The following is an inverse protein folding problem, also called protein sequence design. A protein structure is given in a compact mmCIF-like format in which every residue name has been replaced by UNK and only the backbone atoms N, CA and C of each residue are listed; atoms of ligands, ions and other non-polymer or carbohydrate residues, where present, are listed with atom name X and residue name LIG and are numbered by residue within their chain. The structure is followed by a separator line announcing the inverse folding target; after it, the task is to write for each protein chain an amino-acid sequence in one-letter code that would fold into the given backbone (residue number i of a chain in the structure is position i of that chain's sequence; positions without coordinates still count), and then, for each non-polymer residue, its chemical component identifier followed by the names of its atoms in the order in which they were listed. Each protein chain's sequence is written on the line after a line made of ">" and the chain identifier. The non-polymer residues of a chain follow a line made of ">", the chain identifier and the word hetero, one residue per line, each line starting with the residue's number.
data_IF_357046196046
#
_entry.id   IF_357046196046
#
_cell.length_a   1.000
_cell.length_b   1.000
_cell.length_c   1.000
_cell.angle_alpha   90.00
_cell.angle_beta   90.00
_cell.angle_gamma   90.00
#
_symmetry.space_group_name_H-M   'P 1'
#
loop_
_entity.id
_entity.type
_entity.pdbx_description
1 polymer ?
#
# COMPACT_ATOMS: atom_id res chain seq x y z
N UNK A 1 22.91 -10.97 -41.66
CA UNK A 1 22.99 -10.27 -40.61
C UNK A 1 22.07 -8.74 -40.24
N UNK A 2 21.50 -8.70 -39.00
CA UNK A 2 20.18 -7.90 -38.76
C UNK A 2 21.06 -7.12 -37.87
N UNK A 3 21.60 -5.50 -38.44
CA UNK A 3 21.82 -4.65 -37.50
C UNK A 3 20.92 -4.28 -36.61
N UNK A 4 21.03 -3.96 -35.45
CA UNK A 4 20.36 -3.86 -34.42
C UNK A 4 20.82 -2.34 -33.48
N UNK A 5 20.05 -1.13 -34.46
CA UNK A 5 20.16 0.36 -34.09
C UNK A 5 19.57 0.34 -32.76
N UNK A 6 20.24 0.37 -31.32
CA UNK A 6 20.14 0.82 -29.97
C UNK A 6 19.83 2.53 -30.21
N UNK A 7 19.10 2.95 -30.10
CA UNK A 7 18.59 4.55 -29.60
C UNK A 7 18.45 4.63 -28.48
N UNK A 8 19.80 5.08 -27.65
CA UNK A 8 20.26 5.45 -26.34
C UNK A 8 18.95 7.14 -26.33
N UNK A 9 18.18 7.19 -25.73
CA UNK A 9 17.49 8.56 -25.77
C UNK A 9 17.83 8.87 -24.58
N UNK A 10 18.79 10.03 -24.13
CA UNK A 10 19.21 10.70 -22.73
C UNK A 10 17.94 11.53 -22.76
N UNK A 11 17.26 11.56 -21.55
CA UNK A 11 16.63 12.35 -20.79
C UNK A 11 17.15 13.34 -19.86
N UNK A 12 17.14 14.80 -20.61
CA UNK A 12 17.55 15.58 -19.69
C UNK A 12 17.02 16.21 -18.87
N UNK A 13 16.53 16.20 -17.63
CA UNK A 13 15.99 16.89 -16.50
C UNK A 13 16.51 17.88 -16.46
N UNK A 14 15.74 19.48 -16.96
CA UNK A 14 16.29 20.66 -16.90
C UNK A 14 14.88 20.94 -15.60
N UNK A 15 15.77 21.51 -14.41
CA UNK A 15 15.03 21.48 -13.55
C UNK A 15 13.91 22.81 -13.46
N UNK A 16 13.04 22.27 -13.41
CA UNK A 16 12.16 23.15 -13.35
C UNK A 16 12.33 23.93 -11.64
N UNK A 17 12.50 25.08 -11.07
CA UNK A 17 12.35 25.61 -9.94
C UNK A 17 10.58 25.77 -9.86
N UNK A 18 9.99 25.39 -8.89
CA UNK A 18 8.83 26.06 -8.91
C UNK A 18 8.88 27.15 -7.65
N UNK A 19 8.59 28.53 -7.95
CA UNK A 19 8.31 29.62 -7.02
C UNK A 19 7.11 30.01 -6.61
N UNK A 20 6.87 29.76 -5.22
CA UNK A 20 5.53 29.64 -4.58
C UNK A 20 5.70 30.90 -3.88
N UNK A 21 4.27 32.15 -4.81
CA UNK A 21 4.54 33.00 -3.86
C UNK A 21 3.99 33.44 -2.46
N UNK A 22 4.69 33.57 -1.75
CA UNK A 22 4.35 34.20 -0.50
C UNK A 22 2.83 35.32 -0.39
N UNK A 23 2.02 35.16 0.20
CA UNK A 23 0.88 36.57 0.26
C UNK A 23 0.67 36.61 1.50
N UNK A 24 0.64 37.84 2.55
CA UNK A 24 0.64 38.06 3.81
C UNK A 24 0.13 39.32 3.82
N UNK A 25 -1.43 39.39 3.97
CA UNK A 25 -1.62 40.03 4.86
C UNK A 25 -2.16 41.64 4.91
N UNK A 26 -3.13 42.12 4.88
CA UNK A 26 -3.84 43.47 5.10
C UNK A 26 -5.29 43.97 4.80
N UNK A 27 -6.60 44.21 5.14
CA UNK A 27 -6.73 44.48 6.88
C UNK A 27 -7.63 45.72 6.53
N UNK A 28 -8.93 45.48 6.97
CA UNK A 28 -10.21 46.76 7.34
C UNK A 28 -11.19 46.19 7.71
N UNK A 29 -11.47 47.44 8.89
CA UNK A 29 -13.11 47.35 9.79
C UNK A 29 -13.82 47.67 9.46
N UNK A 30 -15.19 47.28 9.96
CA UNK A 30 -16.44 47.56 9.86
C UNK A 30 -17.59 47.14 10.29
N UNK A 31 -17.74 46.72 11.90
CA UNK A 31 -19.21 46.99 12.68
C UNK A 31 -20.40 46.86 12.24
N UNK A 32 -21.15 45.77 12.81
CA UNK A 32 -22.41 46.47 13.38
C UNK A 32 -22.75 45.04 14.36
N UNK A 33 -22.71 45.38 15.92
CA UNK A 33 -23.42 44.86 16.84
C UNK A 33 -25.09 45.30 17.10
N UNK A 34 -25.84 44.23 17.27
CA UNK A 34 -26.98 44.21 17.61
C UNK A 34 -27.26 42.94 18.25
N UNK A 35 -27.66 42.97 19.71
CA UNK A 35 -28.51 42.63 20.06
C UNK A 35 -29.46 41.63 20.08
N UNK A 36 -29.72 40.70 20.54
CA UNK A 36 -30.61 39.48 20.65
C UNK A 36 -30.39 39.29 22.24
N UNK A 37 -31.48 39.22 23.36
CA UNK A 37 -31.19 38.87 24.60
C UNK A 37 -31.91 37.19 24.66
N UNK A 38 -31.83 36.10 24.58
CA UNK A 38 -32.56 35.35 25.41
C UNK A 38 -31.81 34.13 26.21
N UNK A 39 -31.45 34.81 27.58
CA UNK A 39 -31.21 34.41 28.57
C UNK A 39 -32.23 33.08 28.71
N UNK A 40 -31.72 31.71 29.32
CA UNK A 40 -32.51 31.03 29.90
C UNK A 40 -30.94 29.94 30.60
N UNK A 41 -31.04 29.93 32.51
CA UNK A 41 -30.33 29.17 33.14
C UNK A 41 -30.31 28.04 32.63
N UNK A 42 -29.70 26.97 32.97
CA UNK A 42 -29.24 25.67 33.87
C UNK A 42 -28.52 24.57 32.97
N UNK A 43 -27.49 24.48 33.69
CA UNK A 43 -26.74 23.14 33.81
C UNK A 43 -25.31 23.10 33.86
N UNK A 44 -24.99 22.54 34.83
CA UNK A 44 -23.61 22.45 35.31
C UNK A 44 -23.06 20.84 34.30
N UNK A 45 -21.82 21.08 34.51
CA UNK A 45 -21.45 19.48 33.85
C UNK A 45 -20.09 19.90 32.90
N UNK A 46 -18.77 19.75 33.89
CA UNK A 46 -17.94 18.98 34.32
C UNK A 46 -17.46 18.44 33.29
N UNK A 47 -15.85 18.70 33.15
CA UNK A 47 -14.99 17.45 32.56
C UNK A 47 -14.59 17.05 30.81
N UNK A 48 -14.55 17.28 30.36
CA UNK A 48 -13.51 16.80 29.30
C UNK A 48 -14.02 15.44 28.62
N UNK A 49 -14.50 15.61 27.76
CA UNK A 49 -13.96 14.34 26.59
C UNK A 49 -13.61 14.78 25.35
N UNK A 50 -12.10 15.14 25.32
CA UNK A 50 -11.78 14.20 24.49
C UNK A 50 -12.46 12.53 24.04
N UNK A 51 -12.96 12.64 23.48
CA UNK A 51 -13.48 11.46 22.95
C UNK A 51 -12.07 11.49 21.78
N UNK A 52 -11.19 11.41 21.36
CA UNK A 52 -10.30 10.71 20.28
C UNK A 52 -11.10 9.49 19.61
N UNK A 53 -11.42 9.55 18.85
CA UNK A 53 -12.10 8.32 17.98
C UNK A 53 -10.52 8.24 17.06
N UNK A 54 -9.59 7.22 18.08
CA UNK A 54 -8.69 6.73 17.01
C UNK A 54 -9.67 6.04 16.44
N UNK A 55 -9.24 6.37 15.12
CA UNK A 55 -9.25 5.65 13.86
C UNK A 55 -8.37 4.46 14.31
N UNK A 56 -8.62 3.40 14.71
CA UNK A 56 -7.68 2.50 14.32
C UNK A 56 -7.22 2.32 12.79
N UNK A 57 -6.35 3.21 12.61
CA UNK A 57 -6.16 3.10 11.25
C UNK A 57 -5.12 1.58 11.05
N UNK A 58 -6.63 1.00 10.16
CA UNK A 58 -6.37 0.26 9.68
C UNK A 58 -5.84 0.08 7.94
N UNK A 59 -5.14 -0.55 8.14
CA UNK A 59 -3.22 -0.44 7.21
C UNK A 59 -3.88 -0.51 5.72
N UNK A 60 -5.20 -0.80 5.42
CA UNK A 60 -6.03 -0.89 4.26
C UNK A 60 -6.43 0.12 3.62
N UNK A 61 -6.17 1.47 4.13
CA UNK A 61 -6.68 2.78 2.81
C UNK A 61 -5.42 3.17 2.28
N UNK A 62 -5.10 2.76 1.06
CA UNK A 62 -3.82 3.39 0.02
C UNK A 62 -4.91 4.67 -0.41
N UNK A 63 -4.22 5.74 -0.71
CA UNK A 63 -4.69 6.85 -1.47
C UNK A 63 -5.05 5.89 -3.03
N UNK A 64 -6.26 6.07 -3.38
CA UNK A 64 -6.85 6.17 -4.81
C UNK A 64 -6.09 7.15 -5.38
N UNK A 65 -5.34 6.96 -7.13
CA UNK A 65 -5.18 7.90 -8.03
C UNK A 65 -5.81 7.55 -9.25
N UNK A 66 -5.54 8.27 -9.80
CA UNK A 66 -6.17 8.37 -11.43
C UNK A 66 -5.29 7.77 -12.13
N UNK A 67 -5.73 7.72 -13.64
CA UNK A 67 -4.64 6.55 -14.28
C UNK A 67 -3.54 7.14 -14.86
N UNK A 68 -3.36 8.58 -14.36
CA UNK A 68 -2.29 9.37 -15.13
C UNK A 68 -1.49 10.06 -14.28
N UNK A 69 -1.65 9.64 -12.78
CA UNK A 69 -0.73 9.45 -11.62
C UNK A 69 0.07 8.59 -11.53
N UNK A 70 1.24 8.68 -11.04
CA UNK A 70 2.74 7.88 -10.73
C UNK A 70 2.43 8.09 -8.90
N UNK A 71 2.18 6.66 -8.62
CA UNK A 71 2.57 6.36 -7.18
C UNK A 71 3.98 6.02 -6.96
N UNK A 72 4.41 6.98 -6.29
CA UNK A 72 6.20 7.12 -5.19
C UNK A 72 5.98 6.96 -3.61
N UNK A 73 5.92 6.18 -2.77
CA UNK A 73 5.82 5.93 -1.89
C UNK A 73 6.84 4.96 -0.90
N UNK A 74 7.12 5.42 0.26
CA UNK A 74 7.65 4.40 1.10
C UNK A 74 7.03 3.41 2.00
N UNK A 75 6.51 2.30 2.16
CA UNK A 75 5.94 1.83 3.29
C UNK A 75 6.63 0.62 3.85
N UNK A 76 6.39 -0.18 5.24
CA UNK A 76 7.19 -0.68 6.06
C UNK A 76 8.88 -0.48 5.01
N UNK A 77 9.14 0.09 5.09
CA UNK A 77 11.05 0.02 3.81
C UNK A 77 11.29 -0.17 2.37
N UNK A 78 9.72 -0.58 2.05
CA UNK A 78 9.54 -1.18 0.96
C UNK A 78 9.32 0.60 -0.21
N UNK A 79 10.07 0.72 -1.37
CA UNK A 79 9.84 2.26 -1.82
C UNK A 79 8.60 1.41 -3.16
N UNK A 80 7.57 1.72 -2.90
CA UNK A 80 6.55 0.79 -4.34
C UNK A 80 7.02 2.41 -5.21
N UNK A 81 7.59 2.32 -6.53
CA UNK A 81 6.99 3.42 -7.64
C UNK A 81 6.37 2.68 -8.80
N UNK A 82 5.16 3.23 -8.97
CA UNK A 82 4.03 2.54 -9.99
C UNK A 82 3.24 3.23 -10.56
N UNK A 83 2.95 3.16 -11.85
CA UNK A 83 2.52 3.53 -13.28
C UNK A 83 1.27 3.07 -13.99
N UNK A 84 0.37 3.63 -14.04
CA UNK A 84 -0.61 2.64 -14.99
C UNK A 84 -0.24 2.95 -16.25
N UNK A 85 0.15 1.81 -17.42
CA UNK A 85 0.62 2.10 -18.90
C UNK A 85 -0.05 1.65 -19.80
N UNK A 86 -1.24 2.59 -20.22
CA UNK A 86 -1.97 2.00 -20.89
C UNK A 86 -2.01 1.35 -22.47
N UNK A 87 -1.03 1.64 -22.86
CA UNK A 87 0.01 0.86 -24.17
C UNK A 87 0.07 -0.92 -24.06
N UNK A 88 0.41 -1.33 -22.84
CA UNK A 88 0.58 -2.30 -22.44
C UNK A 88 -0.92 -2.89 -21.77
N UNK A 89 -1.61 -2.22 -20.96
CA UNK A 89 -2.53 -2.40 -20.01
C UNK A 89 -2.02 -3.01 -19.06
N UNK A 90 -1.03 -2.62 -18.58
CA UNK A 90 -0.45 -2.77 -17.18
C UNK A 90 0.24 -2.00 -16.13
N UNK A 91 0.22 -2.63 -14.65
CA UNK A 91 0.88 -1.56 -14.20
C UNK A 91 2.43 -1.82 -13.91
N UNK A 92 2.83 -0.91 -14.02
CA UNK A 92 4.13 -1.07 -14.28
C UNK A 92 5.54 -0.34 -13.38
N UNK A 93 6.57 -0.69 -12.90
CA UNK A 93 7.18 0.28 -11.76
C UNK A 93 8.27 -0.78 -11.04
N UNK A 94 8.86 -0.34 -9.89
CA UNK A 94 9.92 -1.41 -9.32
C UNK A 94 9.34 -0.86 -7.69
N UNK A 95 9.73 -1.39 -6.83
CA UNK A 95 9.76 -1.97 -5.57
C UNK A 95 11.65 -2.07 -5.56
N UNK A 96 11.25 -0.86 -4.26
CA UNK A 96 13.08 -1.20 -4.07
C UNK A 96 12.84 -1.16 -2.04
N UNK A 97 13.83 -1.89 -1.72
CA UNK A 97 14.49 -2.14 -0.34
C UNK A 97 14.61 -0.77 0.22
N UNK A 98 14.96 0.19 0.99
CA UNK A 98 15.24 1.61 1.43
C UNK A 98 15.98 1.69 2.44
N UNK A 99 15.94 0.09 3.42
CA UNK A 99 16.45 -0.08 4.66
C UNK A 99 17.56 -0.76 4.56
N UNK A 100 18.21 -1.33 5.94
CA UNK A 100 19.98 -1.67 6.06
C UNK A 100 19.23 -3.29 5.98
N UNK A 101 18.28 -3.75 6.19
CA UNK A 101 18.22 -5.24 6.65
C UNK A 101 17.14 -6.15 5.06
N UNK A 102 17.65 -7.16 4.92
CA UNK A 102 16.45 -7.87 4.02
C UNK A 102 15.50 -7.60 4.53
N UNK A 103 14.07 -7.46 3.15
CA UNK A 103 12.93 -6.82 3.26
C UNK A 103 12.46 -8.83 3.04
N UNK A 104 11.80 -9.42 3.78
CA UNK A 104 11.08 -10.26 3.64
C UNK A 104 9.74 -10.48 3.10
N UNK A 105 9.74 -11.45 1.91
CA UNK A 105 8.52 -12.08 1.09
C UNK A 105 7.47 -10.34 0.11
N UNK A 106 8.56 -9.70 -0.12
CA UNK A 106 7.89 -8.35 -0.22
C UNK A 106 6.97 -8.92 -1.64
N UNK A 107 5.81 -8.02 -1.56
CA UNK A 107 4.44 -8.40 -3.02
C UNK A 107 3.67 -7.02 -3.18
N UNK A 108 3.58 -7.19 -4.62
CA UNK A 108 2.58 -5.99 -4.60
C UNK A 108 1.00 -6.37 -5.11
N UNK A 109 0.23 -5.44 -4.18
CA UNK A 109 -1.16 -5.53 -5.18
C UNK A 109 -1.65 -4.49 -5.39
N UNK A 110 -2.40 -4.17 -6.60
CA UNK A 110 -3.29 -3.09 -6.97
C UNK A 110 -4.88 -3.70 -6.96
N UNK A 111 -5.65 -2.42 -6.58
CA UNK A 111 -7.43 -2.28 -6.18
C UNK A 111 -7.72 -1.31 -7.22
N UNK A 112 -8.49 -1.83 -8.33
CA UNK A 112 -9.04 -1.10 -9.59
C UNK A 112 -10.44 -0.15 -8.55
N UNK A 113 -10.57 0.45 -8.87
CA UNK A 113 -12.26 1.57 -8.72
C UNK A 113 -13.17 0.92 -9.43
N UNK A 114 -13.30 -0.67 -9.48
CA UNK A 114 -13.91 -1.09 -10.06
C UNK A 114 -14.36 -2.43 -9.59
N UNK A 115 -13.77 -2.79 -8.46
CA UNK A 115 -13.50 -3.54 -7.61
C UNK A 115 -12.79 -4.43 -7.82
N UNK A 116 -12.16 -4.66 -9.31
CA UNK A 116 -10.85 -6.03 -9.34
C UNK A 116 -9.69 -5.70 -8.47
N UNK A 117 -9.20 -7.03 -7.80
CA UNK A 117 -7.75 -6.76 -7.38
C UNK A 117 -6.95 -7.41 -8.21
N UNK A 118 -5.60 -6.80 -8.39
CA UNK A 118 -4.59 -7.44 -9.25
C UNK A 118 -3.48 -7.73 -8.55
N UNK A 119 -3.10 -8.71 -8.00
CA UNK A 119 -1.94 -9.67 -7.42
C UNK A 119 -2.57 -10.51 -6.02
N UNK A 120 -1.83 -10.77 -5.37
CA UNK A 120 -0.18 -10.07 -5.32
C UNK A 120 1.08 -10.48 -6.08
N UNK A 121 1.91 -10.00 -6.19
CA UNK A 121 3.10 -10.87 -6.95
C UNK A 121 3.32 -11.67 -6.57
N UNK A 122 4.33 -12.69 -7.30
CA UNK A 122 5.21 -13.54 -6.44
C UNK A 122 5.87 -12.75 -4.97
N UNK A 123 5.65 -13.38 -4.10
CA UNK A 123 7.14 -12.83 -2.71
C UNK A 123 8.04 -13.04 -3.41
N UNK A 124 9.15 -11.91 -3.11
CA UNK A 124 10.55 -12.22 -3.47
C UNK A 124 10.95 -11.13 -1.72
N UNK A 125 12.17 -12.20 -1.90
CA UNK A 125 13.13 -11.48 -0.57
C UNK A 125 14.17 -9.75 -1.04
N UNK A 126 13.98 -8.87 -0.47
CA UNK A 126 14.45 -7.75 -1.43
C UNK A 126 15.91 -7.41 -0.57
N UNK A 127 17.18 -7.83 -0.54
CA UNK A 127 18.55 -7.43 0.42
C UNK A 127 18.84 -5.74 0.42
N UNK A 128 19.19 -4.97 1.29
CA UNK A 128 19.55 -3.60 1.32
C UNK A 128 19.92 -2.93 0.20
N UNK A 129 18.99 -2.15 -0.35
CA UNK A 129 19.13 -1.46 -1.91
C UNK A 129 18.70 -2.06 -2.81
N UNK A 130 18.32 -3.04 -2.70
CA UNK A 130 17.90 -4.22 -4.48
C UNK A 130 16.22 -3.27 -4.58
N UNK A 131 16.14 -3.32 -5.88
CA UNK A 131 14.95 -3.15 -7.02
C UNK A 131 14.98 -4.04 -7.48
N UNK A 132 13.41 -4.51 -7.77
CA UNK A 132 12.98 -5.08 -8.49
C UNK A 132 11.66 -4.56 -9.89
N UNK A 133 11.52 -5.03 -10.98
CA UNK A 133 10.42 -4.33 -11.68
C UNK A 133 9.21 -5.36 -11.08
N UNK A 134 8.46 -4.43 -11.30
CA UNK A 134 6.61 -4.98 -10.82
C UNK A 134 6.20 -4.33 -12.37
N UNK A 135 5.71 -5.78 -12.80
CA UNK A 135 4.46 -5.77 -14.10
C UNK A 135 3.42 -6.46 -13.46
N UNK A 136 1.59 -5.86 -13.25
CA UNK A 136 1.21 -6.35 -13.24
C UNK A 136 -0.16 -6.18 -14.39
N UNK A 137 -0.03 -7.14 -15.05
CA UNK A 137 -1.28 -7.19 -16.52
C UNK A 137 -2.75 -6.73 -15.71
N UNK A 138 -3.19 -5.36 -16.19
CA UNK A 138 -4.81 -4.73 -15.62
C UNK A 138 -5.66 -5.61 -16.38
N UNK A 139 -7.42 -5.64 -16.21
CA UNK A 139 -8.43 -5.88 -16.46
C UNK A 139 -9.04 -5.63 -17.63
N UNK A 140 -9.54 -5.87 -19.08
CA UNK A 140 -10.08 -5.20 -20.15
C UNK A 140 -11.51 -4.66 -19.67
N UNK A 141 -12.10 -4.73 -18.15
CA UNK A 141 -12.87 -3.77 -17.35
C UNK A 141 -12.65 -2.50 -17.34
N UNK A 142 -13.41 -1.40 -17.73
CA UNK A 142 -13.11 -0.01 -17.31
C UNK A 142 -13.13 0.09 -16.13
N UNK A 143 -12.06 1.05 -15.16
CA UNK A 143 -12.23 1.59 -14.21
C UNK A 143 -11.40 3.15 -14.43
N UNK A 144 -11.54 4.13 -13.22
CA UNK A 144 -10.81 5.14 -13.13
C UNK A 144 -10.15 5.22 -12.21
N UNK A 145 -9.76 5.06 -11.65
CA UNK A 145 -8.99 4.76 -10.45
C UNK A 145 -8.64 3.21 -9.85
N UNK A 146 -7.65 3.76 -9.23
CA UNK A 146 -6.79 2.64 -8.44
C UNK A 146 -5.95 2.76 -7.14
N UNK A 147 -5.44 1.67 -6.53
CA UNK A 147 -4.95 2.04 -5.19
C UNK A 147 -3.99 0.78 -5.12
N UNK A 148 -2.66 1.32 -4.95
CA UNK A 148 -1.50 0.25 -4.79
C UNK A 148 -1.11 -0.12 -3.17
N UNK A 149 -0.62 -1.24 -2.87
CA UNK A 149 -0.50 -1.57 -2.03
C UNK A 149 0.90 -2.57 -2.01
N UNK A 150 1.98 -2.06 -0.94
CA UNK A 150 3.17 -3.08 -1.02
C UNK A 150 3.04 -3.81 0.03
N UNK A 151 3.01 -4.90 0.42
CA UNK A 151 2.96 -5.35 1.67
C UNK A 151 4.63 -6.24 2.00
N UNK A 152 4.87 -6.19 3.11
CA UNK A 152 6.50 -7.23 3.41
C UNK A 152 5.83 -7.64 4.47
N UNK A 153 6.41 -9.28 4.59
CA UNK A 153 6.17 -9.72 5.81
C UNK A 153 5.66 -11.44 4.83
N UNK A 154 5.54 -12.41 6.05
CA UNK A 154 4.92 -13.53 5.63
C UNK A 154 3.26 -13.09 6.02
N UNK A 155 2.47 -13.07 4.86
CA UNK A 155 1.64 -12.65 4.72
C UNK A 155 0.43 -12.95 6.23
N UNK A 156 -0.27 -11.98 6.95
CA UNK A 156 -1.10 -12.86 7.85
C UNK A 156 -2.98 -12.97 6.40
N UNK A 157 -2.58 -14.64 6.03
CA UNK A 157 -3.95 -14.49 5.34
C UNK A 157 -3.54 -15.54 4.14
N UNK A 158 -3.55 -17.31 4.06
CA UNK A 158 -3.57 -17.91 3.24
C UNK A 158 -2.48 -19.24 3.71
N UNK A 159 -3.82 -20.09 4.33
CA UNK A 159 -3.82 -21.57 4.71
C UNK A 159 -2.24 -22.20 4.28
N UNK A 160 -1.31 -22.05 4.59
CA UNK A 160 -0.40 -23.02 4.04
C UNK A 160 -0.93 -24.57 4.12
N UNK A 161 -1.27 -25.09 3.15
CA UNK A 161 -1.30 -26.63 3.08
C UNK A 161 -0.06 -27.44 3.28
N UNK A 162 -0.74 -27.92 4.57
CA UNK A 162 0.40 -29.27 4.95
C UNK A 162 0.65 -30.21 4.20
N UNK A 163 0.53 -30.14 3.39
CA UNK A 163 1.52 -31.26 2.00
C UNK A 163 2.55 -31.75 2.86
N UNK A 164 2.88 -32.18 4.54
CA UNK A 164 3.98 -33.38 4.28
C UNK A 164 4.55 -34.34 3.24
N UNK A 165 5.27 -34.41 2.75
CA UNK A 165 5.91 -35.72 2.16
C UNK A 165 6.25 -36.71 2.97
N UNK A 166 5.77 -37.81 2.84
CA UNK A 166 6.64 -38.81 2.85
C UNK A 166 7.83 -39.70 4.32
N UNK A 167 7.41 -40.39 4.86
CA UNK A 167 8.49 -40.98 5.59
C UNK A 167 7.87 -42.76 6.28
N UNK A 168 8.16 -43.37 5.47
CA UNK A 168 7.62 -45.26 5.17
C UNK A 168 8.71 -45.66 6.66
N UNK A 169 8.36 -46.96 7.00
CA UNK A 169 9.19 -47.70 7.70
C UNK A 169 8.52 -47.89 9.39
N UNK A 170 7.99 -48.56 9.58
CA UNK A 170 8.20 -50.06 10.00
C UNK A 170 8.58 -50.33 11.32
N UNK A 171 7.44 -51.07 12.04
CA UNK A 171 7.47 -51.52 13.54
C UNK A 171 6.19 -52.75 14.09
N UNK A 172 6.20 -54.01 13.62
CA UNK A 172 5.33 -54.82 14.17
C UNK A 172 5.67 -54.53 15.65
N UNK A 173 4.79 -54.51 16.89
CA UNK A 173 4.54 -55.11 18.16
C UNK A 173 3.55 -54.81 18.62
N UNK A 174 2.54 -56.16 18.88
CA UNK A 174 1.47 -56.99 19.80
C UNK A 174 2.17 -56.55 21.04
N UNK A 175 0.91 -56.06 22.07
CA UNK A 175 0.67 -55.71 23.21
C UNK A 175 -0.44 -56.19 23.48
N UNK A 176 -0.44 -57.45 24.65
CA UNK A 176 -1.54 -58.05 25.38
C UNK A 176 -2.15 -57.49 26.07
N UNK A 177 -3.55 -57.38 25.93
CA UNK A 177 -4.89 -56.55 26.96
C UNK A 177 -4.75 -57.93 28.37
N UNK A 178 -4.11 -57.60 29.26
CA UNK A 178 -4.43 -58.08 30.62
C UNK A 178 -5.14 -57.08 31.24
N UNK A 179 -6.43 -57.36 31.49
CA UNK A 179 -7.15 -56.45 32.37
C UNK A 179 -7.36 -57.37 34.02
N UNK A 180 -6.49 -56.93 34.95
CA UNK A 180 -7.51 -57.87 36.64
C UNK A 180 -7.99 -56.63 36.84
N UNK A 181 -9.26 -56.75 37.83
CA UNK A 181 -9.67 -56.00 38.33
C UNK A 181 -10.73 -56.47 38.54
#
# INVERSE_FOLDING_TARGET
>A
MLALTVVTAAIGISGCTVIVPTGEHYGSEGITISRGEHGREGGQGNGERKEGAGASEGEESGTTLTLTEEYDTVRKGARLILVYDAESNAFTGTVENTTSSTLQQVRVEVHLSNGVELGPTTPVDLAPGQTVDVSLPATDQAFDGWTPHAEVGPGSGGEAGEHGPGGEEGGEGGGEHSSGG
#
